data_IF_194245174318
#
_entry.id   IF_194245174318
#
_cell.length_a   1.000
_cell.length_b   1.000
_cell.length_c   1.000
_cell.angle_alpha   90.00
_cell.angle_beta   90.00
_cell.angle_gamma   90.00
#
_symmetry.space_group_name_H-M   'P 1'
#
loop_
_entity.id
_entity.type
_entity.pdbx_description
1 polymer ?
#
# COMPACT_ATOMS: atom_id res chain seq x y z
N UNK A 1 -2.89 -1.31 17.38
CA UNK A 1 -2.73 -1.60 15.73
C UNK A 1 -1.69 -1.41 15.11
N UNK A 2 -0.41 -0.73 15.56
CA UNK A 2 0.97 -0.55 15.04
C UNK A 2 1.60 -1.86 15.64
N UNK A 3 1.37 -1.97 16.63
CA UNK A 3 2.19 -3.60 17.20
C UNK A 3 1.56 -4.73 16.50
N UNK A 4 0.22 -4.85 15.61
CA UNK A 4 -0.16 -5.97 14.99
C UNK A 4 0.51 -5.66 13.41
N UNK A 5 1.52 -4.85 13.16
CA UNK A 5 2.13 -4.75 11.89
C UNK A 5 3.47 -4.62 11.87
N UNK A 6 4.30 -5.98 12.64
CA UNK A 6 5.45 -6.54 13.46
C UNK A 6 6.22 -7.46 12.24
N UNK A 7 7.53 -7.58 12.36
CA UNK A 7 8.14 -9.15 12.15
C UNK A 7 7.11 -10.22 12.41
N UNK A 8 6.98 -10.32 13.72
CA UNK A 8 6.76 -11.56 14.10
C UNK A 8 5.04 -11.40 13.86
N UNK A 9 4.42 -10.71 13.70
CA UNK A 9 3.02 -10.75 13.29
C UNK A 9 2.97 -11.41 11.45
N UNK A 10 3.80 -10.86 10.69
CA UNK A 10 4.15 -11.41 9.67
C UNK A 10 4.21 -13.06 9.46
N UNK A 11 5.62 -13.34 10.42
CA UNK A 11 5.54 -14.54 10.27
C UNK A 11 4.88 -15.59 10.28
N UNK A 12 3.90 -15.16 11.76
CA UNK A 12 3.01 -15.77 12.55
C UNK A 12 1.90 -16.10 11.58
N UNK A 13 1.58 -15.28 10.94
CA UNK A 13 0.33 -15.46 9.56
C UNK A 13 0.95 -16.06 8.20
N UNK A 14 2.30 -16.47 8.11
CA UNK A 14 3.06 -17.01 7.15
C UNK A 14 3.06 -18.95 7.67
N UNK A 15 3.25 -18.96 9.15
CA UNK A 15 3.06 -20.46 10.06
C UNK A 15 1.61 -20.84 10.00
N UNK A 16 0.84 -19.75 9.83
CA UNK A 16 -0.09 -20.66 10.19
C UNK A 16 -0.64 -20.56 8.80
N UNK A 17 -0.39 -20.50 7.56
CA UNK A 17 -0.64 -21.15 6.15
C UNK A 17 -1.87 -20.01 5.62
N UNK A 18 -1.70 -19.06 6.01
CA UNK A 18 -2.24 -17.97 5.46
C UNK A 18 -1.82 -17.49 4.20
N UNK A 19 -2.51 -17.33 3.08
CA UNK A 19 -2.18 -16.47 1.73
C UNK A 19 -1.51 -15.59 1.75
N UNK A 20 -0.10 -15.14 1.80
CA UNK A 20 0.83 -14.00 1.94
C UNK A 20 1.13 -13.64 0.64
N UNK A 21 0.55 -11.90 0.60
CA UNK A 21 1.56 -11.66 -0.68
C UNK A 21 2.13 -10.23 -0.09
N UNK A 22 2.96 -9.97 -1.14
CA UNK A 22 3.87 -8.82 -0.29
C UNK A 22 4.47 -8.33 -1.11
N UNK A 23 4.03 -7.00 -1.34
CA UNK A 23 4.25 -5.57 -2.17
C UNK A 23 5.20 -4.50 -2.01
N UNK A 24 6.32 -4.97 -2.40
CA UNK A 24 8.09 -4.09 -2.60
C UNK A 24 8.01 -2.64 -2.83
N UNK A 25 8.37 -1.81 -2.33
CA UNK A 25 8.52 -0.25 -2.50
C UNK A 25 9.94 -0.05 -3.40
N UNK A 26 9.79 0.51 -4.71
CA UNK A 26 10.99 1.11 -5.54
C UNK A 26 12.05 1.29 -5.02
N UNK A 27 11.70 2.31 -3.34
CA UNK A 27 12.73 2.98 -2.47
C UNK A 27 13.14 1.95 -1.76
N UNK A 28 12.78 1.11 -1.59
CA UNK A 28 12.98 -0.13 -0.13
C UNK A 28 13.96 -1.33 -0.99
N UNK A 29 13.68 -1.41 -2.53
CA UNK A 29 14.33 -2.34 -3.43
C UNK A 29 15.90 -1.49 -3.81
N UNK A 30 15.90 0.21 -3.62
CA UNK A 30 16.90 0.75 -4.09
C UNK A 30 18.11 0.71 -2.93
N UNK A 31 17.27 1.15 -1.69
CA UNK A 31 18.07 0.76 -0.64
C UNK A 31 18.62 -0.56 -0.08
N UNK A 32 18.16 -1.16 -0.25
CA UNK A 32 18.96 -2.74 -0.42
C UNK A 32 19.74 -2.81 -1.07
N UNK A 33 19.33 -2.81 -2.81
CA UNK A 33 20.54 -2.34 -3.89
C UNK A 33 21.96 -1.89 -3.62
N UNK A 34 21.62 -0.70 -3.00
CA UNK A 34 22.81 -0.10 -2.54
C UNK A 34 23.97 -0.53 -1.20
N UNK A 35 22.58 -1.07 -0.34
CA UNK A 35 23.14 -1.88 0.75
C UNK A 35 24.47 -3.19 0.62
N UNK A 36 23.44 -4.11 -0.38
CA UNK A 36 24.31 -5.16 -1.10
C UNK A 36 25.31 -4.95 -1.89
N UNK A 37 25.17 -4.04 -2.28
CA UNK A 37 26.40 -4.02 -3.70
C UNK A 37 25.41 -4.62 -4.99
N UNK A 38 24.41 -4.70 -4.91
CA UNK A 38 23.46 -5.35 -6.36
C UNK A 38 22.64 -4.13 -6.91
N UNK A 39 22.70 -5.01 -8.28
CA UNK A 39 21.62 -3.67 -9.05
C UNK A 39 20.03 -4.09 -8.48
N UNK A 40 18.68 -3.04 -8.63
CA UNK A 40 17.74 -3.59 -8.30
C UNK A 40 17.10 -4.46 -8.71
N UNK A 41 17.40 -5.05 -9.91
CA UNK A 41 16.56 -6.49 -10.39
C UNK A 41 17.23 -7.30 -9.60
N UNK A 42 18.56 -7.38 -9.40
CA UNK A 42 18.77 -8.81 -8.46
C UNK A 42 18.33 -8.83 -7.08
N UNK A 43 18.27 -7.42 -6.59
CA UNK A 43 17.38 -7.27 -5.24
C UNK A 43 16.22 -8.19 -5.35
N UNK A 44 15.38 -7.55 -6.14
CA UNK A 44 14.45 -8.03 -6.56
C UNK A 44 14.23 -9.59 -6.96
N UNK A 45 14.77 -10.35 -7.60
CA UNK A 45 15.38 -11.39 -7.88
C UNK A 45 15.66 -12.34 -6.43
N UNK A 46 16.35 -11.77 -5.71
CA UNK A 46 16.90 -12.62 -4.41
C UNK A 46 15.95 -12.41 -3.34
N UNK A 47 15.02 -10.99 -3.31
CA UNK A 47 13.83 -11.16 -1.99
C UNK A 47 12.89 -11.87 -2.68
N UNK A 48 12.52 -12.10 -4.02
CA UNK A 48 11.70 -13.15 -4.33
C UNK A 48 11.63 -14.44 -3.92
N UNK A 49 12.71 -14.81 -4.39
CA UNK A 49 13.40 -16.46 -3.77
C UNK A 49 12.96 -16.14 -2.06
N UNK A 50 13.75 -15.43 -1.56
CA UNK A 50 13.91 -15.33 -0.25
C UNK A 50 12.46 -15.49 0.51
N UNK A 51 11.52 -14.34 0.56
CA UNK A 51 10.10 -14.35 0.50
C UNK A 51 9.40 -16.00 0.30
N UNK A 52 9.42 -15.95 -1.02
CA UNK A 52 9.00 -17.89 -1.11
C UNK A 52 9.63 -18.56 -0.43
N UNK A 53 10.49 -18.89 0.05
CA UNK A 53 11.44 -19.61 0.66
C UNK A 53 10.69 -19.46 2.29
N UNK A 54 9.81 -18.41 2.29
CA UNK A 54 9.65 -18.37 4.10
C UNK A 54 8.12 -18.79 3.94
N UNK A 55 7.80 -18.80 2.47
CA UNK A 55 5.92 -19.09 2.06
C UNK A 55 5.55 -18.16 1.69
N UNK A 56 5.54 -16.95 1.42
CA UNK A 56 5.19 -16.17 1.06
C UNK A 56 4.65 -16.42 -0.73
N UNK A 57 3.00 -16.51 -1.25
CA UNK A 57 2.72 -16.83 -2.38
C UNK A 57 3.23 -15.85 -3.09
N UNK A 58 3.17 -14.54 -3.28
CA UNK A 58 2.97 -13.87 -4.42
C UNK A 58 4.23 -12.44 -3.76
N UNK A 59 5.45 -11.60 -4.62
CA UNK A 59 5.80 -10.67 -4.49
C UNK A 59 5.50 -10.28 -5.55
N UNK A 60 5.04 -8.63 -5.43
CA UNK A 60 4.65 -7.70 -6.43
C UNK A 60 5.58 -6.66 -6.03
N UNK A 61 5.96 -5.59 -7.21
CA UNK A 61 6.69 -4.76 -7.47
C UNK A 61 5.68 -3.21 -7.36
N UNK A 62 5.61 -2.01 -6.47
CA UNK A 62 4.72 -1.47 -6.51
C UNK A 62 4.81 0.06 -7.82
N UNK A 63 6.26 -0.38 -9.00
CA UNK A 63 6.13 0.70 -9.42
C UNK A 63 4.96 0.32 -10.41
N UNK A 64 4.16 -0.19 -11.13
CA UNK A 64 3.21 -0.55 -11.34
C UNK A 64 2.07 0.62 -10.86
N UNK A 65 1.59 0.57 -9.49
CA UNK A 65 0.94 1.15 -8.60
C UNK A 65 0.96 3.15 -8.75
N UNK A 66 2.57 2.54 -8.84
CA UNK A 66 2.81 4.78 -8.84
C UNK A 66 2.71 5.42 -10.05
N UNK A 67 2.71 4.24 -10.89
CA UNK A 67 2.08 5.14 -12.53
C UNK A 67 0.78 5.22 -12.34
N UNK A 68 0.06 3.97 -11.76
CA UNK A 68 -1.36 4.27 -11.88
C UNK A 68 -1.82 5.75 -10.78
N UNK A 69 -1.35 5.63 -10.03
CA UNK A 69 -1.22 6.82 -9.06
C UNK A 69 -0.80 8.20 -9.49
N UNK A 70 -0.11 8.11 -10.35
CA UNK A 70 0.77 9.24 -11.21
C UNK A 70 -0.66 9.67 -11.83
N UNK A 71 -0.79 8.63 -12.88
CA UNK A 71 -2.01 8.97 -13.86
C UNK A 71 -3.26 9.45 -13.48
N UNK A 72 -3.36 8.96 -12.28
CA UNK A 72 -5.06 9.58 -11.37
C UNK A 72 -4.67 10.93 -10.84
N UNK A 73 -3.78 11.37 -10.52
CA UNK A 73 -2.89 12.40 -9.94
C UNK A 73 -3.17 13.71 -11.49
N UNK A 74 -2.78 13.47 -12.13
CA UNK A 74 -2.93 13.92 -13.95
C UNK A 74 -4.17 14.13 -13.87
N UNK A 75 -5.41 12.92 -13.79
CA UNK A 75 -6.62 13.35 -14.30
C UNK A 75 -7.50 14.42 -13.15
N UNK A 76 -7.03 14.14 -11.74
CA UNK A 76 -7.58 15.07 -11.08
C UNK A 76 -7.11 16.33 -11.03
N UNK A 77 -5.71 16.91 -11.25
CA UNK A 77 -5.27 18.24 -11.81
C UNK A 77 -5.99 18.78 -13.02
N UNK A 78 -6.15 18.46 -14.11
CA UNK A 78 -6.71 18.52 -15.20
C UNK A 78 -8.07 18.36 -15.06
N UNK A 79 -8.71 18.00 -14.50
CA UNK A 79 -10.18 18.52 -13.85
C UNK A 79 -10.14 19.70 -12.97
N UNK A 80 -9.23 19.59 -11.86
CA UNK A 80 -9.50 20.47 -11.21
C UNK A 80 -9.00 22.12 -11.86
N UNK A 81 -8.40 21.66 -12.99
CA UNK A 81 -7.71 23.18 -13.23
C UNK A 81 -8.75 23.80 -14.46
N UNK A 82 -9.50 22.38 -15.32
CA UNK A 82 -10.65 23.11 -15.77
C UNK A 82 -11.93 23.76 -15.19
N UNK A 83 -12.29 23.29 -14.06
CA UNK A 83 -13.09 24.37 -13.36
C UNK A 83 -12.48 25.22 -12.88
N UNK A 84 -10.86 25.59 -12.41
CA UNK A 84 -10.53 26.75 -11.92
C UNK A 84 -10.79 27.83 -13.10
N UNK A 85 -10.71 27.41 -14.42
CA UNK A 85 -11.20 28.35 -15.69
C UNK A 85 -12.10 28.71 -15.67
N UNK A 86 -13.38 28.14 -15.03
CA UNK A 86 -14.77 28.38 -15.48
C UNK A 86 -15.18 29.46 -14.41
N UNK A 87 -15.89 30.72 -15.54
CA UNK A 87 -15.94 31.69 -14.20
C UNK A 87 -17.54 31.60 -13.83
N UNK A 88 -17.87 31.71 -12.63
CA UNK A 88 -19.24 32.15 -11.92
C UNK A 88 -19.21 30.99 -10.64
N UNK A 89 -18.42 29.83 -10.21
CA UNK A 89 -18.83 28.95 -9.43
C UNK A 89 -18.31 29.03 -8.64
N UNK A 90 -18.78 28.95 -6.81
CA UNK A 90 -18.56 29.30 -5.90
C UNK A 90 -17.16 28.18 -5.82
N UNK A 91 -17.49 26.86 -6.33
CA UNK A 91 -16.42 25.69 -6.59
C UNK A 91 -15.07 26.04 -7.19
N UNK A 92 -15.17 26.81 -8.18
CA UNK A 92 -13.98 26.91 -9.08
C UNK A 92 -13.10 27.88 -7.85
N UNK A 93 -13.57 28.52 -6.70
CA UNK A 93 -12.03 29.21 -5.92
C UNK A 93 -11.38 28.40 -5.15
N UNK A 94 -11.95 26.87 -4.84
CA UNK A 94 -11.81 25.81 -4.12
C UNK A 94 -11.10 24.81 -4.84
N UNK A 95 -10.60 24.86 -6.41
CA UNK A 95 -9.94 23.88 -7.02
C UNK A 95 -8.75 23.67 -7.08
N UNK A 96 -7.56 25.08 -6.90
CA UNK A 96 -6.53 25.14 -6.88
C UNK A 96 -5.99 25.79 -5.63
N UNK A 97 -4.37 25.56 -5.11
CA UNK A 97 -3.63 25.06 -5.39
C UNK A 97 -4.16 23.15 -5.47
N UNK A 98 -3.31 22.26 -6.44
CA UNK A 98 -3.46 20.93 -5.81
C UNK A 98 -2.25 20.50 -5.13
N UNK A 99 -2.56 19.90 -4.12
CA UNK A 99 -1.20 18.94 -3.14
C UNK A 99 -1.49 17.93 -2.83
N UNK A 100 -0.51 17.31 -3.04
CA UNK A 100 -0.23 15.50 -3.01
C UNK A 100 -0.06 15.48 -2.25
N UNK A 101 -1.10 13.89 -1.99
CA UNK A 101 -1.53 13.21 -0.82
C UNK A 101 -0.52 12.04 -0.27
N UNK A 102 0.49 11.44 -0.66
CA UNK A 102 0.77 9.97 -1.13
C UNK A 102 2.07 10.24 -0.07
N UNK A 103 2.40 11.47 0.73
CA UNK A 103 2.97 11.20 2.14
C UNK A 103 2.04 10.80 3.48
N UNK A 104 1.95 9.93 4.32
CA UNK A 104 1.19 10.12 5.87
C UNK A 104 1.51 10.75 6.80
N UNK A 105 2.66 11.26 6.58
CA UNK A 105 3.10 12.56 7.89
C UNK A 105 2.59 13.78 7.23
N UNK A 106 2.24 14.31 6.27
CA UNK A 106 1.65 15.12 4.99
C UNK A 106 0.44 15.27 5.59
N UNK A 107 -0.38 14.11 5.52
CA UNK A 107 -2.07 14.09 5.39
C UNK A 107 -2.07 14.02 7.18
N UNK A 108 -1.23 13.52 7.63
CA UNK A 108 -1.61 13.82 9.18
C UNK A 108 -1.22 15.31 9.79
N UNK A 109 -0.32 15.82 9.63
CA UNK A 109 -0.33 17.27 9.45
C UNK A 109 -1.25 18.17 9.58
N UNK A 110 -1.88 18.02 8.05
CA UNK A 110 -2.97 18.35 7.41
C UNK A 110 -3.98 18.40 7.93
N UNK A 111 -4.55 17.11 8.30
CA UNK A 111 -5.79 17.01 8.96
C UNK A 111 -5.56 17.47 10.86
N UNK A 112 -4.10 17.25 11.29
CA UNK A 112 -4.43 17.73 13.10
C UNK A 112 -4.54 19.18 13.03
N UNK A 113 -3.48 20.11 12.08
CA UNK A 113 -2.94 21.50 12.07
C UNK A 113 -3.15 22.22 11.38
N UNK A 114 -3.95 21.88 10.11
CA UNK A 114 -4.37 23.01 9.19
C UNK A 114 -5.43 22.78 8.82
N UNK A 115 -5.87 21.35 9.26
CA UNK A 115 -7.60 21.52 8.98
C UNK A 115 -8.60 21.79 6.99
N UNK A 116 -9.71 22.46 7.92
CA UNK A 116 -10.29 23.12 6.59
C UNK A 116 -9.76 24.02 5.41
N UNK A 117 -9.02 24.64 6.30
CA UNK A 117 -7.86 25.58 5.43
C UNK A 117 -7.28 24.69 3.79
N UNK A 118 -6.64 23.45 4.47
CA UNK A 118 -5.68 22.99 3.33
C UNK A 118 -6.81 21.48 2.72
N UNK A 119 -7.35 20.86 3.36
CA UNK A 119 -7.80 19.71 3.38
C UNK A 119 -8.84 19.53 1.84
N UNK A 120 -9.43 20.81 1.17
CA UNK A 120 -10.43 21.08 0.08
C UNK A 120 -9.47 21.12 -1.07
N UNK A 121 -7.80 21.40 -0.84
CA UNK A 121 -6.83 21.52 -1.35
C UNK A 121 -5.58 20.00 -2.02
N UNK A 122 -6.09 19.29 -1.31
CA UNK A 122 -5.20 18.13 -1.01
C UNK A 122 -6.37 16.42 -2.51
N UNK A 123 -5.04 15.93 -3.15
CA UNK A 123 -5.56 15.14 -3.91
C UNK A 123 -6.57 14.31 -2.81
N UNK A 124 -7.77 13.73 -4.16
CA UNK A 124 -8.09 12.91 -3.18
C UNK A 124 -7.37 11.11 -3.76
N UNK A 125 -6.96 10.74 -4.72
CA UNK A 125 -6.23 10.18 -5.41
C UNK A 125 -5.16 9.34 -3.70
N UNK A 126 -5.35 7.64 -3.89
CA UNK A 126 -4.80 7.06 -3.16
C UNK A 126 -3.49 6.97 -3.18
N UNK A 127 -2.13 6.87 -2.07
CA UNK A 127 -1.05 6.80 -2.45
C UNK A 127 -0.75 5.24 -3.28
N UNK A 128 0.72 5.15 -3.68
CA UNK A 128 0.99 4.17 -4.47
C UNK A 128 0.47 2.70 -3.89
N UNK A 129 0.93 2.60 -1.63
CA UNK A 129 0.62 1.53 -1.19
C UNK A 129 -0.75 1.23 -1.45
N UNK A 130 -1.83 2.01 -0.78
CA UNK A 130 -2.87 1.62 -0.93
C UNK A 130 -3.76 1.45 -2.70
N UNK A 131 -3.30 1.86 -3.62
CA UNK A 131 -3.79 1.52 -4.75
C UNK A 131 -2.94 0.04 -5.21
N UNK A 132 -2.10 -0.50 -4.83
CA UNK A 132 -1.88 -1.65 -4.96
C UNK A 132 -2.37 -2.55 -4.24
N UNK A 133 -2.74 -2.08 -3.11
CA UNK A 133 -3.42 -2.90 -1.84
C UNK A 133 -5.12 -2.91 -2.21
N UNK A 134 -5.71 -2.25 -3.10
CA UNK A 134 -6.91 -2.27 -3.56
C UNK A 134 -6.88 -3.21 -5.01
N UNK A 135 -5.98 -3.23 -5.74
CA UNK A 135 -5.36 -3.59 -7.20
C UNK A 135 -5.25 -5.39 -6.84
N UNK A 136 -4.87 -5.78 -5.49
CA UNK A 136 -4.60 -7.12 -5.11
C UNK A 136 -5.63 -7.67 -4.71
N UNK A 137 -5.95 -7.11 -3.62
CA UNK A 137 -7.73 -7.55 -3.05
C UNK A 137 -8.95 -7.45 -3.71
N UNK A 138 -9.40 -6.76 -5.20
CA UNK A 138 -9.99 -6.85 -5.65
C UNK A 138 -9.61 -7.67 -7.15
N UNK A 139 -8.71 -7.61 -7.58
CA UNK A 139 -8.30 -8.53 -9.14
C UNK A 139 -7.47 -9.44 -9.02
N UNK A 140 -6.10 -8.99 -8.48
CA UNK A 140 -4.97 -9.96 -8.36
C UNK A 140 -5.63 -11.06 -7.62
N UNK A 141 -5.70 -11.25 -6.43
CA UNK A 141 -6.29 -12.26 -5.69
C UNK A 141 -7.00 -13.60 -6.33
N UNK A 142 -8.03 -12.91 -7.27
CA UNK A 142 -8.92 -13.94 -8.05
C UNK A 142 -8.16 -14.36 -8.98
N UNK A 143 -7.03 -13.74 -9.71
CA UNK A 143 -6.33 -14.38 -10.76
C UNK A 143 -5.42 -15.50 -9.90
N UNK A 144 -4.91 -15.37 -8.42
CA UNK A 144 -4.59 -16.77 -7.98
C UNK A 144 -5.73 -17.52 -7.28
N UNK A 145 -6.53 -17.75 -7.84
CA UNK A 145 -7.77 -18.62 -7.27
C UNK A 145 -7.87 -18.38 -6.07
N UNK A 146 -7.98 -17.40 -5.35
CA UNK A 146 -7.82 -16.74 -3.79
C UNK A 146 -8.88 -15.84 -3.78
N UNK A 147 -9.83 -16.32 -2.32
CA UNK A 147 -10.63 -14.79 -1.81
C UNK A 147 -9.72 -13.63 -1.20
N UNK A 148 -10.02 -12.28 -1.62
CA UNK A 148 -9.81 -11.49 -0.89
C UNK A 148 -9.84 -11.39 0.85
N UNK A 149 -10.24 -11.91 1.50
CA UNK A 149 -10.42 -12.74 2.74
C UNK A 149 -9.64 -13.50 3.51
N UNK A 150 -8.79 -14.05 2.45
CA UNK A 150 -8.03 -15.24 2.65
C UNK A 150 -6.52 -14.77 2.04
N UNK A 151 -6.36 -13.35 1.68
CA UNK A 151 -5.17 -12.80 1.54
C UNK A 151 -4.74 -12.37 3.30
N UNK A 152 -3.42 -12.48 3.15
CA UNK A 152 -2.81 -11.11 4.17
C UNK A 152 -2.04 -10.72 3.03
N UNK A 153 -2.31 -9.17 2.70
CA UNK A 153 -1.38 -8.54 2.18
C UNK A 153 -0.63 -7.39 2.77
N UNK A 154 1.04 -7.65 2.37
CA UNK A 154 1.66 -6.51 3.32
C UNK A 154 2.49 -5.93 2.32
N UNK A 155 3.13 -4.58 2.41
CA UNK A 155 3.85 -3.94 1.95
C UNK A 155 5.09 -3.86 2.51
N UNK A 156 6.17 -3.64 1.94
CA UNK A 156 7.88 -3.19 2.18
C UNK A 156 8.06 -1.78 1.98
N UNK A 157 7.91 -1.14 2.29
CA UNK A 157 8.17 0.69 2.40
C UNK A 157 9.45 0.97 3.54
N UNK A 158 9.92 2.16 2.82
CA UNK A 158 10.97 2.66 3.49
C UNK A 158 10.47 3.88 4.21
N UNK A 159 9.23 3.92 4.91
CA UNK A 159 8.93 5.00 5.71
C UNK A 159 7.94 4.32 6.44
N UNK A 160 8.07 4.42 8.13
CA UNK A 160 7.61 4.09 9.15
C UNK A 160 6.07 4.56 9.13
N UNK A 161 5.92 5.61 8.64
CA UNK A 161 4.22 6.08 8.49
C UNK A 161 3.29 5.70 7.45
N UNK A 162 4.24 5.25 6.36
CA UNK A 162 3.02 3.98 5.82
C UNK A 162 2.08 2.76 6.50
N UNK A 163 2.68 2.31 7.54
CA UNK A 163 1.74 1.56 9.40
C UNK A 163 0.79 2.72 9.15
N UNK A 164 1.02 3.74 9.15
CA UNK A 164 -0.43 4.59 10.08
C UNK A 164 -1.35 4.57 8.50
N UNK A 165 -0.71 4.87 7.49
CA UNK A 165 -1.44 4.73 6.53
C UNK A 165 -2.24 3.76 6.37
N UNK A 166 -1.67 2.27 6.19
CA UNK A 166 -2.55 1.10 6.37
C UNK A 166 -3.62 1.15 7.75
N UNK A 167 -3.27 1.71 8.60
CA UNK A 167 -4.59 1.57 9.53
C UNK A 167 -4.76 2.46 9.93
N UNK A 168 -5.65 3.02 8.68
CA UNK A 168 -6.30 3.71 8.51
C UNK A 168 -8.31 3.50 8.23
N UNK A 169 -9.29 3.35 8.98
CA UNK A 169 -10.79 2.37 8.75
C UNK A 169 -10.84 3.03 7.02
N UNK A 170 -10.10 4.37 6.41
CA UNK A 170 -10.67 4.40 5.31
C UNK A 170 -10.46 3.09 4.49
N UNK A 171 -9.48 2.83 4.20
CA UNK A 171 -9.14 1.60 3.08
C UNK A 171 -9.31 0.33 3.70
N UNK A 172 -10.65 0.21 3.83
CA UNK A 172 -11.40 -1.02 3.50
C UNK A 172 -12.96 -1.23 2.60
N UNK A 173 -13.11 -2.45 2.67
CA UNK A 173 -14.62 -2.59 1.58
C UNK A 173 -15.00 -3.58 1.91
N UNK A 174 -16.34 -3.92 2.05
CA UNK A 174 -17.18 -4.61 2.04
C UNK A 174 -17.41 -5.96 1.19
N UNK A 175 -17.03 -7.29 1.87
CA UNK A 175 -17.29 -8.11 0.69
C UNK A 175 -18.25 -8.78 1.39
N UNK A 176 -19.53 -9.20 0.22
CA UNK A 176 -20.40 -9.88 0.18
C UNK A 176 -20.03 -11.60 -0.03
N UNK A 177 -20.87 -12.14 1.21
CA UNK A 177 -20.99 -13.42 1.64
C UNK A 177 -22.17 -14.08 0.93
N UNK A 178 -21.59 -14.99 -0.06
CA UNK A 178 -21.95 -15.74 -1.00
C UNK A 178 -23.41 -16.66 -0.24
N UNK A 179 -24.53 -16.36 -0.04
CA UNK A 179 -25.58 -16.89 0.75
C UNK A 179 -26.38 -16.14 1.49
N UNK A 180 -25.78 -14.48 1.73
CA UNK A 180 -26.93 -14.10 2.86
C UNK A 180 -28.00 -12.94 2.08
N UNK A 181 -29.05 -13.71 1.92
CA UNK A 181 -30.35 -12.93 1.49
C UNK A 181 -31.15 -12.06 2.72
N UNK A 182 -30.54 -12.38 3.97
CA UNK A 182 -31.06 -11.39 5.19
C UNK A 182 -30.25 -9.89 5.39
N UNK A 183 -29.92 -9.05 4.97
CA UNK A 183 -29.76 -8.13 5.85
C UNK A 183 -28.44 -7.59 6.88
N UNK A 184 -27.09 -6.89 5.87
CA UNK A 184 -25.84 -5.84 6.68
C UNK A 184 -24.74 -6.84 7.61
N UNK A 185 -24.29 -7.80 7.28
CA UNK A 185 -23.03 -8.16 7.44
C UNK A 185 -21.95 -8.42 6.94
N UNK A 186 -21.83 -7.75 5.90
CA UNK A 186 -20.78 -7.69 4.89
C UNK A 186 -19.60 -8.05 5.40
N UNK A 187 -18.68 -8.74 5.20
CA UNK A 187 -16.95 -9.13 5.80
C UNK A 187 -15.75 -7.74 5.52
N UNK A 188 -15.64 -6.98 6.56
CA UNK A 188 -14.69 -5.69 6.29
C UNK A 188 -13.13 -6.52 5.96
N UNK A 189 -12.49 -6.08 4.58
CA UNK A 189 -11.74 -6.22 4.39
C UNK A 189 -10.65 -4.78 3.72
N UNK A 190 -9.93 -5.07 4.55
CA UNK A 190 -8.44 -4.11 4.63
C UNK A 190 -8.02 -4.32 2.93
N UNK A 191 -7.31 -3.30 2.63
CA UNK A 191 -6.62 -3.53 1.58
C UNK A 191 -5.23 -3.56 1.66
N UNK A 192 -4.92 -3.18 2.59
CA UNK A 192 -3.33 -3.30 3.26
C UNK A 192 -3.37 -3.79 4.53
N UNK A 193 -3.24 -4.99 5.02
CA UNK A 193 -3.05 -5.58 6.26
C UNK A 193 -1.55 -5.54 6.95
N UNK A 194 -0.77 -5.12 6.74
CA UNK A 194 0.90 -4.61 7.15
C UNK A 194 1.40 -4.14 6.25
N UNK A 195 2.18 -3.52 7.01
CA UNK A 195 3.59 -2.77 6.54
C UNK A 195 5.06 -3.44 7.42
N UNK A 196 6.00 -3.68 6.66
CA UNK A 196 7.28 -3.37 7.03
C UNK A 196 8.08 -2.64 6.61
N UNK A 197 8.83 -2.16 7.38
CA UNK A 197 9.86 -1.52 6.90
C UNK A 197 11.10 -1.88 6.14
N UNK A 198 11.68 -1.39 5.41
CA UNK A 198 12.73 -2.03 4.75
C UNK A 198 13.61 -2.24 5.98
N UNK A 199 14.16 -1.84 6.83
CA UNK A 199 15.27 -2.10 7.80
C UNK A 199 14.41 -3.37 8.82
N UNK A 200 13.12 -3.64 9.12
CA UNK A 200 12.87 -4.85 9.41
C UNK A 200 12.65 -6.13 8.23
N UNK A 201 12.78 -5.46 7.23
CA UNK A 201 13.22 -6.88 6.11
C UNK A 201 14.70 -7.10 6.38
N UNK A 202 15.89 -6.15 6.20
CA UNK A 202 17.07 -6.01 6.25
C UNK A 202 17.33 -7.00 7.67
N UNK A 203 16.66 -6.71 8.84
CA UNK A 203 16.89 -7.47 9.74
C UNK A 203 16.82 -9.28 9.67
N UNK A 204 15.43 -9.61 8.73
CA UNK A 204 14.91 -10.61 8.58
C UNK A 204 15.80 -11.48 7.99
N UNK A 205 16.57 -10.75 6.78
CA UNK A 205 17.73 -11.31 6.30
C UNK A 205 19.21 -11.86 6.73
N UNK A 206 19.16 -11.13 7.70
CA UNK A 206 20.53 -11.22 8.64
C UNK A 206 20.30 -12.61 9.61
N UNK A 207 18.88 -12.53 10.24
CA UNK A 207 18.60 -13.73 11.10
C UNK A 207 18.53 -15.05 9.70
N UNK A 208 18.36 -15.06 8.49
CA UNK A 208 17.72 -15.93 7.43
C UNK A 208 19.40 -16.13 6.27
N UNK A 209 20.43 -15.45 6.89
CA UNK A 209 21.63 -15.39 6.06
C UNK A 209 21.77 -16.68 4.76
N UNK A 210 21.54 -17.69 5.39
CA UNK A 210 21.92 -18.59 4.26
C UNK A 210 21.37 -19.03 3.39
N UNK A 211 19.73 -17.87 3.33
CA UNK A 211 18.78 -18.35 2.61
C UNK A 211 18.64 -17.37 1.44
N UNK A 212 19.03 -15.84 1.62
CA UNK A 212 19.12 -14.77 1.01
C UNK A 212 20.30 -14.88 0.01
N UNK A 213 21.99 -15.84 1.04
CA UNK A 213 23.27 -15.55 -0.09
C UNK A 213 23.33 -16.43 -1.28
N UNK A 214 22.62 -17.60 -1.05
CA UNK A 214 22.11 -18.45 -2.09
C UNK A 214 21.35 -17.95 -3.16
#
# INVERSE_FOLDING_TARGET
MLEKQSLDEFLSNIDRGKAVIVSLSPQSRAALAVHFGLSPVQVFRKLTTFFKSLGVKALFDTSCSRDLSLIESCNEFIARYKISQSTGDEKSKQSLPMIASACPGWICYAEKTLGSYILPYISSVKSPQQTIGAIIKNHICQNLCLRPDEVYHVTVMPCYDKKLEAARDDFVFQLESPGDTHGNTGLEITEVDSVLTTGEVLDLIQVNTNIFCM
#
